data_IF_723118810680
#
_entry.id   IF_723118810680
#
_cell.length_a   1.000
_cell.length_b   1.000
_cell.length_c   1.000
_cell.angle_alpha   90.00
_cell.angle_beta   90.00
_cell.angle_gamma   90.00
#
_symmetry.space_group_name_H-M   'P 1'
#
loop_
_entity.id
_entity.type
_entity.pdbx_description
1 polymer ?
#
# COMPACT_ATOMS: atom_id res chain seq x y z
N UNK A 1 3.49 -12.71 9.84
CA UNK A 1 2.26 -11.53 9.31
C UNK A 1 3.72 -10.74 9.32
N UNK A 2 3.97 -9.79 8.59
CA UNK A 2 5.27 -8.74 8.25
C UNK A 2 5.29 -7.45 8.73
N UNK A 3 3.73 -7.06 8.48
CA UNK A 3 3.07 -5.78 9.49
C UNK A 3 3.18 -6.33 11.11
N UNK A 4 3.06 -7.27 11.35
CA UNK A 4 2.78 -7.26 12.77
C UNK A 4 4.08 -7.17 13.39
N UNK A 5 5.34 -7.44 12.39
CA UNK A 5 6.53 -7.82 12.72
C UNK A 5 7.26 -6.38 12.76
N UNK A 6 6.86 -5.36 11.94
CA UNK A 6 7.53 -4.44 11.60
C UNK A 6 6.59 -3.31 13.08
N UNK A 7 5.70 -3.43 13.89
CA UNK A 7 4.88 -3.03 14.28
C UNK A 7 4.80 -3.41 15.50
N UNK A 8 5.66 -4.69 15.99
CA UNK A 8 4.94 -5.20 17.22
C UNK A 8 5.67 -4.50 18.67
N UNK A 9 6.64 -3.74 18.89
CA UNK A 9 6.77 -2.63 19.49
C UNK A 9 5.71 -1.21 19.42
N UNK A 10 4.87 -0.98 18.42
CA UNK A 10 4.10 -0.20 18.40
C UNK A 10 2.24 -0.19 18.90
N UNK A 11 2.09 -1.78 18.62
CA UNK A 11 0.64 -2.64 18.70
C UNK A 11 0.82 -3.94 18.88
N UNK A 12 -0.02 -4.80 20.07
CA UNK A 12 -0.21 -5.35 20.59
C UNK A 12 -1.37 -6.06 20.44
N UNK A 13 -2.68 -5.69 19.54
CA UNK A 13 -3.74 -6.29 19.31
C UNK A 13 -4.14 -6.52 17.81
N UNK A 14 -3.77 -7.22 17.20
CA UNK A 14 -4.11 -7.63 16.31
C UNK A 14 -4.55 -8.50 15.48
N UNK A 15 -5.82 -8.10 14.56
CA UNK A 15 -6.61 -9.10 13.78
C UNK A 15 -6.47 -9.44 12.45
N UNK A 16 -6.39 -10.62 11.69
CA UNK A 16 -6.20 -10.87 10.56
C UNK A 16 -6.82 -11.38 9.94
N UNK A 17 -7.63 -11.14 9.25
CA UNK A 17 -9.20 -11.46 8.25
C UNK A 17 -9.00 -12.04 6.78
N UNK A 18 -9.51 -12.59 6.11
CA UNK A 18 -9.93 -12.33 5.01
C UNK A 18 -11.04 -11.46 4.65
N UNK A 19 -10.91 -11.03 3.66
CA UNK A 19 -12.11 -10.28 3.42
C UNK A 19 -13.75 -10.54 2.98
N UNK A 20 -13.09 -11.64 2.80
CA UNK A 20 -14.96 -12.91 2.54
C UNK A 20 -15.14 -12.82 3.70
N UNK A 21 -14.62 -13.20 4.76
CA UNK A 21 -14.92 -13.56 6.00
C UNK A 21 -14.93 -12.49 7.03
N UNK A 22 -15.14 -11.24 6.88
CA UNK A 22 -15.79 -10.06 7.48
C UNK A 22 -16.83 -9.32 7.92
N UNK A 23 -17.64 -9.56 8.68
CA UNK A 23 -18.64 -8.90 8.23
C UNK A 23 -18.58 -7.61 8.40
N UNK A 24 -19.38 -6.63 7.57
CA UNK A 24 -18.97 -5.27 7.81
C UNK A 24 -19.30 -4.19 9.42
N UNK A 25 -20.61 -4.64 9.70
CA UNK A 25 -21.26 -4.19 10.78
C UNK A 25 -19.63 -4.48 12.05
N UNK A 26 -18.79 -5.15 12.20
CA UNK A 26 -18.25 -5.40 12.87
C UNK A 26 -16.40 -4.19 12.56
N UNK A 27 -16.84 -3.42 11.79
CA UNK A 27 -15.77 -2.61 11.16
C UNK A 27 -15.40 -1.22 12.51
N UNK A 28 -16.86 -1.07 12.70
CA UNK A 28 -16.73 0.23 13.60
C UNK A 28 -16.09 -0.37 15.09
N UNK A 29 -15.75 -1.34 15.82
CA UNK A 29 -15.06 -1.39 16.72
C UNK A 29 -14.33 -2.33 16.74
N UNK A 30 -12.78 -1.65 15.50
CA UNK A 30 -11.66 -1.31 14.97
C UNK A 30 -11.12 -0.60 14.88
N UNK A 31 -10.00 0.00 15.92
CA UNK A 31 -9.27 1.13 16.23
C UNK A 31 -8.65 1.51 14.78
N UNK A 32 -8.29 0.84 13.95
CA UNK A 32 -8.16 0.81 12.18
C UNK A 32 -7.97 0.04 11.67
N UNK A 33 -7.72 -0.21 9.73
CA UNK A 33 -7.84 -1.06 9.27
C UNK A 33 -6.71 -1.03 8.25
N UNK A 34 -6.26 -2.14 8.23
CA UNK A 34 -5.18 -2.42 6.96
C UNK A 34 -5.54 -3.14 5.80
N UNK A 35 -5.86 -2.51 4.89
CA UNK A 35 -6.22 -3.63 3.78
C UNK A 35 -4.53 -3.91 2.84
N UNK A 36 -4.12 -4.91 2.88
CA UNK A 36 -2.59 -5.94 2.26
C UNK A 36 -2.77 -5.58 1.18
N UNK A 37 -1.16 -6.08 0.49
CA UNK A 37 -1.05 -6.46 -0.39
C UNK A 37 -1.39 -7.90 -0.86
N UNK A 38 -1.66 -8.32 -2.22
CA UNK A 38 -2.17 -9.13 -2.64
C UNK A 38 -1.84 -9.77 -4.06
N UNK A 39 -1.56 -10.77 -4.74
CA UNK A 39 -1.41 -11.18 -5.88
C UNK A 39 -2.47 -11.23 -6.74
N UNK A 40 -3.49 -11.04 -6.42
CA UNK A 40 -4.26 -10.57 -7.31
C UNK A 40 -4.81 -9.17 -8.59
N UNK A 41 -5.20 -9.39 -9.39
CA UNK A 41 -4.91 -8.15 -10.17
C UNK A 41 -6.64 -7.71 -10.11
N UNK A 42 -6.81 -6.26 -9.81
CA UNK A 42 -7.87 -5.61 -9.86
C UNK A 42 -8.53 -5.09 -11.29
N UNK A 43 -7.82 -5.47 -12.30
CA UNK A 43 -8.24 -5.31 -13.57
C UNK A 43 -8.86 -6.45 -13.99
N UNK A 44 -9.66 -7.14 -13.21
CA UNK A 44 -10.56 -8.26 -13.31
C UNK A 44 -11.55 -7.87 -12.05
N UNK A 45 -12.60 -8.47 -12.42
CA UNK A 45 -13.59 -8.46 -11.28
C UNK A 45 -13.65 -9.77 -9.62
N UNK A 46 -13.95 -9.72 -8.77
CA UNK A 46 -13.91 -10.68 -7.74
C UNK A 46 -15.38 -10.48 -6.94
N UNK A 47 -15.99 -11.75 -6.62
CA UNK A 47 -17.31 -11.70 -5.59
C UNK A 47 -16.55 -11.26 -4.64
N UNK A 48 -15.83 -10.79 -3.48
CA UNK A 48 -15.88 -10.42 -2.56
C UNK A 48 -15.73 -8.29 -2.77
N UNK A 49 -15.88 -8.13 -3.87
CA UNK A 49 -15.54 -6.51 -4.50
C UNK A 49 -16.60 -5.87 -3.69
N UNK A 50 -17.80 -6.54 -3.68
CA UNK A 50 -19.33 -5.78 -3.00
C UNK A 50 -18.93 -5.46 -1.52
N UNK A 51 -18.36 -6.84 -0.53
CA UNK A 51 -17.81 -7.01 0.45
C UNK A 51 -17.32 -5.92 0.69
N UNK A 52 -15.90 -5.91 -0.25
CA UNK A 52 -15.23 -4.28 0.35
C UNK A 52 -15.72 -3.18 0.15
N UNK A 53 -16.61 -2.94 -0.66
CA UNK A 53 -17.33 -1.83 -0.75
C UNK A 53 -18.47 -1.61 0.37
N UNK A 54 -18.77 -2.44 1.27
CA UNK A 54 -19.61 -2.13 2.59
C UNK A 54 -18.94 -2.24 3.60
N UNK A 55 -17.60 -2.95 3.60
CA UNK A 55 -16.12 -2.17 4.70
C UNK A 55 -16.13 -1.01 4.52
N UNK A 56 -15.85 -0.53 3.16
CA UNK A 56 -15.33 0.77 3.08
C UNK A 56 -16.46 1.42 3.53
N UNK A 57 -17.59 1.39 3.02
CA UNK A 57 -18.75 2.42 3.78
C UNK A 57 -18.58 2.86 4.95
N UNK A 58 -18.45 1.43 6.09
CA UNK A 58 -18.70 1.48 7.25
C UNK A 58 -17.05 2.35 7.28
N UNK A 59 -16.14 2.10 7.06
CA UNK A 59 -14.85 3.36 6.59
C UNK A 59 -15.14 3.82 7.32
N UNK A 60 -15.78 5.25 5.97
CA UNK A 60 -16.26 6.27 5.58
C UNK A 60 -17.05 6.64 6.52
N UNK A 61 -18.15 5.67 6.94
CA UNK A 61 -19.33 6.33 7.62
C UNK A 61 -18.43 6.46 9.30
N UNK A 62 -17.84 6.12 10.35
CA UNK A 62 -17.21 6.19 11.06
C UNK A 62 -15.96 6.23 10.87
N UNK A 63 -15.37 7.09 10.21
CA UNK A 63 -13.88 7.51 9.81
C UNK A 63 -12.87 7.02 10.20
N UNK A 64 -12.64 5.99 10.13
CA UNK A 64 -11.73 4.36 10.46
C UNK A 64 -10.19 4.85 10.28
N UNK A 65 -9.25 5.12 10.58
CA UNK A 65 -7.97 5.19 10.54
C UNK A 65 -7.57 4.33 9.18
N UNK A 66 -7.61 4.22 8.29
CA UNK A 66 -6.90 3.30 6.99
C UNK A 66 -5.72 3.33 6.61
N UNK A 67 -5.04 2.01 6.18
CA UNK A 67 -3.89 2.34 5.11
C UNK A 67 -4.42 1.00 4.29
N UNK A 68 -4.20 1.73 3.23
CA UNK A 68 -4.28 0.54 1.46
C UNK A 68 -2.59 0.40 1.65
N UNK A 69 -2.05 -1.26 0.92
CA UNK A 69 -1.24 -1.03 0.59
C UNK A 69 -0.88 -2.04 -0.55
N UNK A 70 -0.46 -1.59 -1.60
CA UNK A 70 -0.45 -2.50 -3.09
C UNK A 70 -1.69 -2.76 -3.16
N UNK A 71 -1.83 -3.58 -3.30
CA UNK A 71 -3.37 -4.47 -3.69
C UNK A 71 -4.41 -3.81 -3.16
N UNK A 72 -4.04 -3.58 -1.31
CA UNK A 72 -5.05 -2.47 -0.84
C UNK A 72 -5.46 -1.21 -1.40
N UNK A 73 -4.09 -0.30 -1.96
CA UNK A 73 -3.99 0.72 -2.48
C UNK A 73 -5.08 1.05 -3.43
N UNK A 74 -4.95 -0.11 -4.21
CA UNK A 74 -5.50 -0.45 -5.54
C UNK A 74 -7.28 -0.47 -5.60
N UNK A 75 -7.53 -1.36 -4.49
CA UNK A 75 -8.91 -1.82 -3.91
C UNK A 75 -9.14 -0.19 -3.64
N UNK A 76 -9.24 0.68 -2.79
CA UNK A 76 -9.19 1.29 -2.18
C UNK A 76 -9.79 2.73 -2.84
N UNK A 77 -8.81 2.77 -4.33
CA UNK A 77 -8.81 3.66 -5.09
C UNK A 77 -10.30 3.05 -6.31
N UNK A 78 -9.64 1.95 -6.46
CA UNK A 78 -10.93 1.36 -7.39
C UNK A 78 -12.64 1.59 -6.88
N UNK A 79 -13.07 1.33 -5.53
CA UNK A 79 -13.94 1.35 -4.73
C UNK A 79 -14.36 3.01 -4.73
N UNK A 80 -13.61 3.71 -4.79
CA UNK A 80 -13.89 5.30 -4.84
C UNK A 80 -14.14 5.54 -6.26
N UNK A 81 -14.08 4.55 -7.51
CA UNK A 81 -14.45 5.11 -8.29
C UNK A 81 -13.30 5.24 -9.72
N UNK A 82 -11.95 5.01 -9.04
CA UNK A 82 -10.99 5.25 -9.82
C UNK A 82 -10.68 4.38 -10.65
N UNK A 83 -9.58 4.34 -11.23
CA UNK A 83 -9.34 3.11 -12.61
C UNK A 83 -7.99 2.61 -12.27
N UNK A 84 -7.81 0.92 -12.54
CA UNK A 84 -6.73 0.57 -12.25
C UNK A 84 -6.22 -0.26 -13.60
N UNK A 85 -4.72 -0.14 -14.38
CA UNK A 85 -4.94 -0.88 -15.25
C UNK A 85 -3.22 -1.57 -15.03
N UNK A 86 -2.60 -2.82 -15.87
CA UNK A 86 -1.77 -2.96 -15.76
C UNK A 86 -0.70 -2.18 -16.53
N UNK A 87 0.79 -1.84 -16.18
CA UNK A 87 0.80 -0.91 -16.53
C UNK A 87 1.85 -1.61 -17.95
N UNK A 88 1.63 -0.64 -19.10
CA UNK A 88 2.42 -1.07 -20.16
C UNK A 88 3.52 -0.86 -20.03
N UNK A 89 4.18 -0.55 -18.97
CA UNK A 89 5.84 -0.92 -18.77
C UNK A 89 6.39 -2.26 -18.30
N UNK A 90 5.63 -2.76 -17.61
CA UNK A 90 6.13 -4.21 -17.38
C UNK A 90 5.88 -3.87 -15.34
N UNK A 91 6.69 -4.21 -14.64
CA UNK A 91 6.68 -4.81 -13.72
C UNK A 91 7.39 -3.97 -13.18
N UNK A 92 7.14 -3.00 -11.76
CA UNK A 92 7.84 -2.20 -11.09
C UNK A 92 8.51 -3.17 -9.90
N UNK A 93 9.74 -3.18 -9.60
CA UNK A 93 10.39 -3.97 -8.66
C UNK A 93 11.61 -4.43 -8.00
N UNK A 94 11.90 -4.05 -6.82
CA UNK A 94 13.36 -3.39 -5.69
C UNK A 94 12.87 -2.61 -5.35
N UNK A 95 14.03 -1.95 -5.36
CA UNK A 95 14.24 -0.64 -4.48
C UNK A 95 14.09 0.60 -5.27
N UNK A 96 13.24 1.51 -5.09
CA UNK A 96 12.69 3.07 -6.17
C UNK A 96 12.63 4.15 -5.30
N UNK A 97 12.76 5.10 -6.57
CA UNK A 97 12.64 6.16 -6.05
C UNK A 97 11.39 7.05 -5.95
N UNK A 98 10.68 7.33 -5.12
CA UNK A 98 9.35 8.24 -5.06
C UNK A 98 9.21 9.58 -4.93
N UNK A 99 8.85 10.41 -5.55
CA UNK A 99 8.68 12.10 -4.90
C UNK A 99 7.49 12.12 -4.23
N UNK A 100 7.41 12.43 -3.47
CA UNK A 100 6.60 13.89 -2.93
C UNK A 100 5.85 14.74 -3.05
N UNK A 101 4.61 15.51 -3.47
CA UNK A 101 4.13 16.24 -3.34
C UNK A 101 4.21 17.49 -2.35
N UNK A 102 3.55 18.27 -2.63
CA UNK A 102 3.59 19.26 -1.30
C UNK A 102 2.55 18.98 -0.28
N UNK A 103 1.42 18.31 -0.81
CA UNK A 103 0.41 17.64 0.23
C UNK A 103 1.15 16.19 0.78
N UNK A 104 2.23 15.54 0.14
CA UNK A 104 2.35 14.05 0.65
C UNK A 104 3.85 14.80 1.59
N UNK A 105 4.69 15.72 1.29
CA UNK A 105 5.27 16.18 2.61
C UNK A 105 5.03 17.17 3.77
N UNK A 106 3.38 17.56 3.43
CA UNK A 106 2.76 18.30 4.70
C UNK A 106 1.77 17.81 5.40
N UNK A 107 1.83 16.37 5.02
CA UNK A 107 0.67 15.04 5.31
C UNK A 107 0.82 14.78 6.61
N UNK A 108 0.20 14.95 7.82
CA UNK A 108 0.30 14.65 8.95
C UNK A 108 0.63 13.15 9.83
N UNK A 109 0.57 12.19 8.98
CA UNK A 109 1.00 10.84 9.03
C UNK A 109 1.14 9.83 8.10
N UNK A 110 1.50 10.87 6.78
CA UNK A 110 1.87 9.27 5.73
C UNK A 110 3.53 9.18 6.36
N UNK A 111 4.63 10.38 5.69
CA UNK A 111 5.98 9.92 5.78
C UNK A 111 6.64 11.48 5.85
N UNK A 112 7.38 11.40 6.84
CA UNK A 112 8.52 12.71 7.10
C UNK A 112 9.43 12.61 6.45
N UNK A 113 9.28 12.99 5.44
CA UNK A 113 10.78 13.90 4.57
C UNK A 113 11.24 15.37 4.55
N UNK A 114 12.21 15.83 4.51
CA UNK A 114 12.67 17.07 4.39
C UNK A 114 13.14 17.18 2.62
N UNK A 115 13.33 16.12 2.13
CA UNK A 115 14.16 15.84 0.90
C UNK A 115 13.10 15.99 -0.59
N UNK A 116 11.70 15.80 -0.15
CA UNK A 116 10.35 15.68 -1.32
C UNK A 116 11.11 14.32 -2.10
N UNK A 117 11.79 13.29 -2.04
CA UNK A 117 11.97 12.13 -2.07
C UNK A 117 12.78 10.96 -1.08
N UNK A 118 11.90 10.25 -1.46
CA UNK A 118 12.26 8.93 -0.57
C UNK A 118 12.74 7.41 -1.61
N UNK A 119 13.12 6.49 -0.79
CA UNK A 119 13.11 4.72 -1.72
C UNK A 119 12.11 4.15 -0.82
N UNK A 120 11.32 3.25 -1.85
CA UNK A 120 10.76 2.45 -0.69
C UNK A 120 11.08 1.44 -1.73
N UNK A 121 10.64 0.45 -1.05
CA UNK A 121 10.19 -1.13 -1.44
C UNK A 121 9.01 -1.72 -2.61
N UNK A 122 9.29 -1.70 -3.87
CA UNK A 122 8.23 -1.78 -4.62
C UNK A 122 8.12 -3.45 -5.15
N UNK A 123 6.92 -4.04 -5.80
CA UNK A 123 6.88 -5.02 -6.17
C UNK A 123 5.24 -5.02 -6.73
N UNK A 124 5.16 -4.56 -7.63
CA UNK A 124 3.76 -4.40 -8.72
C UNK A 124 3.93 -4.39 -10.47
N UNK A 125 2.67 -4.65 -10.51
CA UNK A 125 2.79 -4.38 -12.13
C UNK A 125 1.27 -3.99 -12.53
N UNK A 126 -0.22 -3.99 -11.77
CA UNK A 126 -1.15 -3.18 -12.17
C UNK A 126 -0.91 -1.69 -11.36
N UNK A 127 -1.27 -0.29 -11.76
CA UNK A 127 -0.94 0.89 -11.20
C UNK A 127 -2.53 1.76 -11.18
N UNK A 128 -2.73 2.66 -10.44
CA UNK A 128 -3.93 3.67 -10.51
C UNK A 128 -3.80 4.80 -11.10
N UNK A 129 -4.16 4.79 -12.37
CA UNK A 129 -4.11 5.80 -13.55
C UNK A 129 -5.50 7.21 -12.65
N UNK A 130 -6.43 6.63 -12.52
CA UNK A 130 -7.34 7.37 -12.01
C UNK A 130 -7.42 7.05 -10.37
N UNK A 131 -7.82 7.81 -9.47
CA UNK A 131 -7.64 7.51 -7.76
C UNK A 131 -8.89 7.59 -7.14
N UNK A 132 -9.79 7.96 -8.31
CA UNK A 132 -11.26 8.00 -7.55
C UNK A 132 -11.67 9.29 -7.58
N UNK A 133 -12.62 9.89 -6.52
CA UNK A 133 -13.45 10.80 -6.03
C UNK A 133 -12.90 11.40 -4.72
N UNK A 134 -12.14 13.03 -4.66
CA UNK A 134 -12.19 12.91 -3.63
C UNK A 134 -10.57 13.11 -3.06
N UNK A 135 -9.84 11.74 -3.39
CA UNK A 135 -8.32 11.71 -3.33
C UNK A 135 -7.29 12.56 -3.78
N UNK A 136 -6.80 12.87 -3.05
CA UNK A 136 -5.19 13.80 -3.04
C UNK A 136 -4.16 13.00 -3.63
N UNK A 137 -3.40 13.46 -4.31
CA UNK A 137 -2.01 13.05 -4.46
C UNK A 137 -0.90 12.65 -3.50
N UNK A 138 -0.36 12.03 -2.89
CA UNK A 138 0.52 12.54 -2.14
C UNK A 138 2.30 12.03 -2.26
N UNK A 139 2.46 10.95 -3.54
CA UNK A 139 3.52 10.59 -3.95
C UNK A 139 3.65 10.11 -5.24
N UNK A 140 4.43 10.23 -6.09
CA UNK A 140 4.49 9.55 -7.23
C UNK A 140 5.64 9.43 -7.97
N UNK A 141 6.04 8.59 -9.01
CA UNK A 141 7.67 8.18 -10.43
C UNK A 141 6.79 8.26 -11.67
N UNK A 142 8.13 7.88 -12.08
CA UNK A 142 7.65 7.99 -13.20
C UNK A 142 7.02 6.94 -13.83
N UNK A 143 7.07 5.81 -13.35
CA UNK A 143 6.17 4.36 -13.09
C UNK A 143 4.63 4.46 -13.06
N UNK A 144 4.27 4.88 -11.79
CA UNK A 144 3.09 5.42 -11.29
C UNK A 144 3.31 6.65 -10.91
N UNK A 145 1.80 7.40 -11.51
CA UNK A 145 1.88 8.51 -11.18
C UNK A 145 1.06 8.98 -9.94
N UNK A 146 0.31 7.48 -9.57
CA UNK A 146 -0.57 7.45 -7.95
C UNK A 146 0.21 6.35 -7.20
N UNK A 147 1.37 6.94 -6.81
CA UNK A 147 2.38 5.71 -5.57
C UNK A 147 1.68 6.20 -4.51
N UNK A 148 1.25 7.07 -4.01
CA UNK A 148 0.57 7.51 -3.03
C UNK A 148 -0.94 8.19 -3.46
N UNK A 149 -1.76 8.30 -2.32
CA UNK A 149 -3.36 9.01 -2.07
C UNK A 149 -3.49 8.93 -0.67
N UNK A 150 -3.86 9.97 -0.77
CA UNK A 150 -5.02 10.58 1.18
C UNK A 150 -6.92 10.90 0.10
N UNK A 151 -7.59 10.01 1.41
CA UNK A 151 -8.52 10.68 1.11
C UNK A 151 -9.35 11.17 2.81
N UNK A 152 -9.05 12.34 2.73
CA UNK A 152 -9.69 12.95 4.32
C UNK A 152 -8.13 12.77 5.07
N UNK A 153 -9.01 12.98 6.43
CA UNK A 153 -7.48 13.00 7.72
C UNK A 153 -7.61 11.54 7.61
N UNK A 154 -8.36 10.52 7.24
CA UNK A 154 -8.14 8.81 8.15
C UNK A 154 -7.66 7.52 6.73
N UNK A 155 -7.82 8.24 5.57
CA UNK A 155 -7.48 6.79 4.69
C UNK A 155 -6.23 7.69 4.04
N UNK A 156 -4.88 6.65 3.59
CA UNK A 156 -3.79 6.72 3.00
C UNK A 156 -3.74 5.39 2.73
N UNK A 157 -3.38 5.83 1.21
CA UNK A 157 -2.78 4.46 0.70
C UNK A 157 -1.64 4.58 -0.04
N UNK A 158 -0.70 3.33 -0.08
CA UNK A 158 0.55 3.47 -0.65
C UNK A 158 0.59 1.84 -1.88
N UNK A 159 1.19 2.20 -3.20
CA UNK A 159 1.44 1.34 -3.62
C UNK A 159 2.68 0.46 -3.19
N UNK A 160 3.71 1.16 -2.44
CA UNK A 160 5.08 0.76 -2.16
C UNK A 160 4.71 -0.28 -0.93
N UNK A 161 5.49 -1.00 -0.61
CA UNK A 161 5.24 -1.94 0.91
C UNK A 161 5.72 -1.74 1.93
N UNK A 162 5.50 -0.78 2.86
CA UNK A 162 6.16 -0.59 3.63
C UNK A 162 6.38 -1.47 4.73
N UNK A 163 5.72 -2.27 4.75
CA UNK A 163 5.54 -3.82 5.69
C UNK A 163 7.17 -4.63 5.20
N UNK A 164 7.66 -3.89 4.18
CA UNK A 164 9.18 -4.90 3.59
C UNK A 164 10.23 -4.38 4.11
N UNK A 165 11.29 -5.22 4.48
CA UNK A 165 12.82 -4.34 4.79
C UNK A 165 13.68 -5.52 3.98
N UNK A 166 14.85 -5.11 3.83
CA UNK A 166 15.79 -6.21 3.19
C UNK A 166 16.15 -7.49 3.22
N UNK A 167 15.90 -8.29 4.54
CA UNK A 167 15.61 -9.54 4.57
C UNK A 167 14.04 -10.13 3.73
N UNK A 168 13.08 -9.75 4.35
CA UNK A 168 11.88 -10.02 3.52
C UNK A 168 11.62 -9.52 2.05
N UNK A 169 11.79 -8.80 1.48
CA UNK A 169 11.84 -8.05 0.27
C UNK A 169 12.77 -9.38 -0.61
N UNK A 170 14.07 -10.16 0.08
CA UNK A 170 15.05 -10.59 -0.95
C UNK A 170 14.16 -12.01 -0.89
N UNK A 171 13.60 -12.22 0.71
CA UNK A 171 12.61 -13.70 0.84
C UNK A 171 11.25 -13.80 -0.24
N UNK A 172 10.82 -12.95 -0.03
CA UNK A 172 9.54 -12.48 -1.05
C UNK A 172 9.74 -12.95 -2.27
N UNK A 173 10.92 -12.18 -2.97
CA UNK A 173 11.51 -12.22 -4.40
C UNK A 173 11.74 -13.48 -4.71
N UNK A 174 12.84 -14.17 -4.09
CA UNK A 174 12.99 -15.84 -4.18
C UNK A 174 11.70 -16.75 -4.24
N UNK A 175 11.09 -16.59 -2.99
CA UNK A 175 9.81 -17.37 -2.80
C UNK A 175 9.14 -17.29 -3.95
N UNK A 176 8.62 -16.16 -4.70
CA UNK A 176 7.61 -15.64 -5.99
C UNK A 176 8.28 -16.00 -7.04
N UNK A 177 9.74 -16.54 -7.64
CA UNK A 177 10.52 -16.31 -8.79
C UNK A 177 9.98 -16.66 -9.64
N UNK A 178 9.56 -17.87 -9.46
CA UNK A 178 9.01 -19.24 -11.02
C UNK A 178 7.57 -18.00 -11.21
N UNK A 179 6.22 -17.61 -10.37
CA UNK A 179 5.41 -16.46 -10.73
C UNK A 179 5.80 -15.42 -11.15
N UNK A 180 6.72 -14.59 -10.77
CA UNK A 180 7.47 -13.58 -11.23
C UNK A 180 8.00 -14.02 -12.79
N UNK A 181 8.33 -15.08 -13.24
CA UNK A 181 9.16 -14.96 -13.95
C UNK A 181 7.78 -15.33 -15.11
N UNK A 182 7.09 -16.05 -14.68
CA UNK A 182 5.54 -16.39 -15.65
C UNK A 182 5.10 -15.36 -16.04
N UNK A 183 4.94 -14.33 -15.00
CA UNK A 183 4.23 -13.02 -15.17
C UNK A 183 5.31 -12.19 -16.05
N UNK A 184 6.21 -12.04 -16.48
CA UNK A 184 7.21 -11.69 -17.50
C UNK A 184 7.51 -12.39 -18.74
N UNK A 185 6.77 -12.26 -19.81
CA UNK A 185 6.63 -12.23 -20.72
C UNK A 185 6.61 -10.13 -21.02
N UNK A 186 6.49 -9.82 -20.11
CA UNK A 186 7.08 -8.04 -20.30
C UNK A 186 8.22 -7.62 -19.62
N UNK A 187 8.61 -6.90 -19.94
CA UNK A 187 10.38 -6.35 -19.31
C UNK A 187 9.90 -5.57 -18.06
N UNK A 188 10.87 -6.02 -16.63
CA UNK A 188 11.02 -5.34 -16.00
C UNK A 188 11.17 -3.52 -16.05
N UNK A 189 10.66 -2.69 -15.43
CA UNK A 189 10.86 -1.29 -15.52
C UNK A 189 11.86 -1.00 -15.04
N UNK A 190 12.29 -1.48 -13.84
CA UNK A 190 13.49 -0.60 -13.42
C UNK A 190 14.49 -1.30 -13.01
N UNK A 191 14.68 -2.35 -13.33
CA UNK A 191 16.15 -3.45 -13.70
C UNK A 191 15.98 -4.35 -14.59
N UNK A 192 17.07 -4.76 -14.88
CA UNK A 192 17.30 -5.21 -16.07
C UNK A 192 16.97 -7.09 -16.00
N UNK A 193 16.88 -7.47 -14.76
CA UNK A 193 16.56 -8.95 -14.32
C UNK A 193 16.12 -8.84 -12.32
N UNK A 194 15.43 -9.81 -12.57
CA UNK A 194 15.08 -9.87 -11.14
C UNK A 194 16.03 -10.82 -10.02
N UNK A 195 17.33 -10.89 -10.70
CA UNK A 195 18.75 -10.93 -9.88
C UNK A 195 19.16 -9.76 -9.67
N UNK A 196 19.24 -8.73 -10.24
CA UNK A 196 20.14 -7.13 -10.54
C UNK A 196 18.81 -6.48 -9.20
N UNK A 197 17.51 -7.07 -9.31
CA UNK A 197 16.46 -6.57 -8.28
C UNK A 197 17.12 -6.47 -6.69
N UNK A 198 17.29 -8.36 -6.29
CA UNK A 198 17.83 -8.43 -5.33
C UNK A 198 19.07 -7.99 -5.07
N UNK A 199 20.02 -8.12 -6.11
CA UNK A 199 20.85 -7.43 -5.67
C UNK A 199 21.21 -5.70 -5.42
N UNK A 200 20.39 -4.90 -5.80
CA UNK A 200 20.08 -3.91 -5.58
C UNK A 200 19.59 -3.49 -3.81
N UNK A 201 18.83 -4.92 -3.08
CA UNK A 201 18.43 -4.56 -2.14
C UNK A 201 19.55 -3.94 -1.05
N UNK A 202 18.69 -2.85 -0.18
CA UNK A 202 19.68 -2.11 0.70
C UNK A 202 18.89 -1.91 1.81
N UNK A 203 19.08 -1.42 3.08
CA UNK A 203 18.20 -0.78 4.19
C UNK A 203 17.85 0.42 3.87
N UNK A 204 16.61 0.85 3.86
CA UNK A 204 15.62 1.74 3.56
C UNK A 204 15.03 2.35 4.76
N UNK A 205 15.62 3.12 6.11
CA UNK A 205 14.96 3.10 6.98
C UNK A 205 13.33 3.94 7.13
N UNK A 206 13.20 4.84 5.95
CA UNK A 206 11.88 5.74 5.66
C UNK A 206 10.79 4.76 4.85
N UNK A 207 11.15 3.62 4.68
CA UNK A 207 10.37 2.79 3.94
C UNK A 207 8.98 2.61 4.35
N UNK A 208 9.27 2.18 5.89
CA UNK A 208 8.07 1.97 7.23
C UNK A 208 7.86 2.79 7.42
N UNK A 209 7.75 4.10 7.29
CA UNK A 209 7.32 5.15 7.84
C UNK A 209 6.00 5.19 7.72
N UNK A 210 5.78 4.93 6.59
CA UNK A 210 3.80 4.95 6.17
C UNK A 210 2.95 4.05 6.89
N UNK A 211 3.71 3.18 7.07
CA UNK A 211 3.04 2.08 7.95
C UNK A 211 3.43 2.48 9.69
N UNK A 212 4.37 2.93 9.68
CA UNK A 212 4.55 3.52 11.79
C UNK A 212 3.65 4.70 12.13
N UNK A 213 3.81 5.34 11.27
CA UNK A 213 3.07 7.05 11.92
C UNK A 213 1.44 6.56 11.47
N UNK A 214 1.21 5.33 10.66
CA UNK A 214 -0.29 4.87 10.49
C UNK A 214 -0.36 4.61 11.81
N UNK A 215 0.03 3.40 12.19
CA UNK A 215 0.08 3.03 13.70
C UNK A 215 0.06 4.37 14.69
N UNK A 216 1.22 5.05 14.91
CA UNK A 216 0.48 6.20 16.17
C UNK A 216 -0.45 7.17 15.50
N UNK A 217 -0.80 7.12 14.80
CA UNK A 217 -2.29 7.88 14.42
C UNK A 217 -3.46 7.54 14.55
N UNK A 218 -3.45 5.90 15.05
CA UNK A 218 -4.38 4.97 15.02
C UNK A 218 -4.50 5.43 16.94
N UNK A 219 -3.41 5.16 17.85
CA UNK A 219 -3.19 5.60 19.05
C UNK A 219 -3.34 6.70 19.24
N UNK A 220 -3.61 7.98 18.78
CA UNK A 220 -3.71 9.30 19.12
C UNK A 220 -5.02 9.20 18.96
N UNK A 221 -5.54 8.93 17.94
CA UNK A 221 -7.42 9.06 17.73
C UNK A 221 -7.80 8.49 19.16
N UNK A 222 -7.57 7.52 19.67
CA UNK A 222 -8.20 6.56 20.45
C UNK A 222 -8.44 7.14 21.92
N UNK A 223 -6.83 8.21 21.95
CA UNK A 223 -6.51 8.76 23.03
C UNK A 223 -7.69 9.98 23.51
N UNK A 224 -8.20 10.18 22.56
CA UNK A 224 -9.05 11.65 21.79
C UNK A 224 -10.59 11.23 22.38
N UNK A 225 -11.15 10.04 22.51
CA UNK A 225 -12.38 9.90 22.73
C UNK A 225 -12.82 9.17 23.84
#
# INVERSE_FOLDING_TARGET
NWIKQQCYDLWDNWETKRIENIKPDIIEYYDGVIFTGAHSSLTKDYPYLSRAEHILDKIVDYEIPTLGICFGHQLINKLFGGKIVQSPLGMEIGVVDIQLTLEGMSDNWFINSNTGKIKVYSCHEDIVIDPGVEFVQLAWNNYSIYQATAYRDFIRTVQFHPEFYKPILKIYIKKNMDRLKKQHNKPLHNVKSISKAIDNVRELPMSADALHNFVKYVRTKNKSG
#
